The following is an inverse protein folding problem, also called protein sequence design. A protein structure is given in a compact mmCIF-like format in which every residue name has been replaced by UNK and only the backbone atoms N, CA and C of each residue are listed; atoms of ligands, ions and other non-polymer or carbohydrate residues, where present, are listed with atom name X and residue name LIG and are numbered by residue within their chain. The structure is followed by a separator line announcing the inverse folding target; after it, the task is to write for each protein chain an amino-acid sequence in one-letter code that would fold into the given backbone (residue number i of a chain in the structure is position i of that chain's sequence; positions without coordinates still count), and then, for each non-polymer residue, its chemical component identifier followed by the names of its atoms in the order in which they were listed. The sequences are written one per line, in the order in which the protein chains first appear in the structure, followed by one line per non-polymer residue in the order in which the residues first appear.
data_IF_944392632698
#
_entry.id   IF_944392632698
#
_cell.length_a   1.000
_cell.length_b   1.000
_cell.length_c   1.000
_cell.angle_alpha   90.00
_cell.angle_beta   90.00
_cell.angle_gamma   90.00
#
_symmetry.space_group_name_H-M   'P 1'
#
loop_
_entity.id
_entity.type
_entity.pdbx_description
1 polymer ?
#
# COMPACT_ATOMS: atom_id res chain seq x y z
N UNK A 1 -13.09 -9.10 5.27
CA UNK A 1 -12.27 -9.32 5.58
C UNK A 1 -11.21 -9.65 7.04
N UNK A 2 -10.95 -11.10 6.63
CA UNK A 2 -9.97 -11.46 8.17
C UNK A 2 -8.64 -10.48 8.40
N UNK A 3 -8.52 -10.88 8.98
CA UNK A 3 -6.95 -9.62 9.72
C UNK A 3 -5.56 -10.45 9.32
N UNK A 4 -5.88 -11.69 8.47
CA UNK A 4 -4.59 -12.04 7.21
C UNK A 4 -4.51 -11.35 5.61
N UNK A 5 -5.89 -10.95 5.63
CA UNK A 5 -6.05 -10.62 4.11
C UNK A 5 -6.03 -9.31 4.47
N UNK A 6 -6.34 -8.37 5.31
CA UNK A 6 -5.97 -6.80 5.68
C UNK A 6 -4.37 -6.67 5.97
N UNK A 7 -3.99 -7.20 6.55
CA UNK A 7 -2.39 -7.58 6.47
C UNK A 7 -2.22 -7.73 5.32
N UNK A 8 -1.83 -8.63 4.40
CA UNK A 8 -2.15 -8.79 3.12
C UNK A 8 -2.47 -7.14 1.99
N UNK A 9 -3.46 -7.23 2.37
CA UNK A 9 -3.92 -5.50 1.27
C UNK A 9 -2.86 -4.32 2.16
N UNK A 10 -2.75 -4.50 3.08
CA UNK A 10 -1.68 -3.76 3.58
C UNK A 10 -0.31 -3.35 2.88
N UNK A 11 0.27 -4.32 2.76
CA UNK A 11 1.24 -5.09 2.44
C UNK A 11 1.71 -4.59 0.57
N UNK A 12 0.37 -5.00 -0.11
CA UNK A 12 0.57 -4.31 -1.63
C UNK A 12 -0.01 -3.27 -1.85
N UNK A 13 -0.64 -2.51 -0.91
CA UNK A 13 -0.65 -0.94 -0.85
C UNK A 13 0.71 -0.22 -0.88
N UNK A 14 1.31 -0.86 0.30
CA UNK A 14 2.64 -0.22 0.70
C UNK A 14 3.97 -0.78 -0.48
N UNK A 15 3.75 -1.65 -0.63
CA UNK A 15 4.64 -2.03 -2.17
C UNK A 15 4.21 -1.32 -3.41
N UNK A 16 3.40 -1.02 -3.56
CA UNK A 16 2.87 -0.35 -4.85
C UNK A 16 3.42 1.39 -4.53
N UNK A 17 3.42 1.69 -3.30
CA UNK A 17 3.62 3.18 -2.85
C UNK A 17 5.16 2.97 -2.75
N UNK A 18 5.84 2.26 -2.22
CA UNK A 18 7.59 2.17 -2.60
C UNK A 18 7.88 1.66 -4.17
N UNK A 19 7.48 0.84 -4.72
CA UNK A 19 7.80 0.87 -5.90
C UNK A 19 7.80 2.06 -7.29
N UNK A 20 6.91 2.90 -6.64
CA UNK A 20 6.01 3.70 -7.44
C UNK A 20 6.82 4.64 -7.04
N UNK A 21 7.89 5.15 -6.40
CA UNK A 21 8.55 6.35 -5.40
C UNK A 21 10.12 5.93 -6.04
N UNK A 22 10.27 4.51 -6.54
CA UNK A 22 12.01 4.08 -7.06
C UNK A 22 12.28 4.10 -8.84
N UNK A 23 10.91 3.16 -9.14
CA UNK A 23 10.93 2.99 -10.38
C UNK A 23 10.20 4.21 -11.07
N UNK A 24 9.13 3.71 -11.46
CA UNK A 24 8.18 4.44 -12.51
C UNK A 24 7.00 4.80 -11.62
N UNK A 25 6.50 6.07 -12.21
CA UNK A 25 5.17 6.88 -11.66
C UNK A 25 4.45 6.21 -12.46
N UNK A 26 3.54 4.96 -11.73
CA UNK A 26 2.62 4.33 -12.44
C UNK A 26 1.57 5.14 -11.97
N UNK A 27 1.39 5.94 -11.28
CA UNK A 27 0.01 6.73 -10.26
C UNK A 27 0.21 8.34 -10.28
N UNK A 28 -0.05 8.99 -10.29
CA UNK A 28 -0.58 10.18 -10.14
C UNK A 28 -0.28 10.40 -8.34
N UNK A 29 0.10 11.86 -8.35
CA UNK A 29 -0.31 12.04 -7.09
C UNK A 29 -1.60 12.27 -6.24
N UNK A 30 -2.47 12.28 -6.57
CA UNK A 30 -3.76 11.55 -6.27
C UNK A 30 -4.01 10.46 -6.41
N UNK A 31 -3.43 9.48 -7.03
CA UNK A 31 -3.84 8.14 -6.94
C UNK A 31 -3.09 7.56 -5.80
N UNK A 32 -1.82 8.13 -5.70
CA UNK A 32 -0.87 7.72 -4.27
C UNK A 32 -1.75 8.54 -2.97
N UNK A 33 -2.39 9.26 -3.00
CA UNK A 33 -3.20 9.47 -1.74
C UNK A 33 -4.22 8.56 -1.41
N UNK A 34 -5.04 8.23 -2.62
CA UNK A 34 -5.70 7.46 -2.25
C UNK A 34 -5.78 6.02 -1.45
N UNK A 35 -4.59 5.44 -2.39
CA UNK A 35 -3.89 4.11 -1.74
C UNK A 35 -3.14 4.43 -0.25
N UNK A 36 -2.63 5.51 0.04
CA UNK A 36 -2.64 5.70 1.12
C UNK A 36 -3.61 5.82 2.57
N UNK A 37 -4.19 6.72 1.87
CA UNK A 37 -5.75 6.62 2.83
C UNK A 37 -6.48 5.39 2.87
N UNK A 38 -6.00 4.63 2.05
CA UNK A 38 -6.93 3.31 1.84
C UNK A 38 -5.79 2.38 2.96
N UNK A 39 -5.03 2.47 2.93
CA UNK A 39 -3.50 1.71 3.71
C UNK A 39 -3.86 2.20 5.24
N UNK A 40 -3.78 3.31 5.50
CA UNK A 40 -3.87 4.16 6.87
C UNK A 40 -5.62 3.47 7.19
N UNK A 41 -6.46 3.33 6.84
CA UNK A 41 -7.74 3.02 6.95
C UNK A 41 -7.75 1.34 7.58
N UNK A 42 -6.92 0.58 6.79
CA UNK A 42 -7.20 -0.83 7.12
C UNK A 42 -6.43 -0.98 8.33
N UNK A 43 -5.01 0.04 8.34
CA UNK A 43 -3.87 -0.03 9.99
C UNK A 43 -5.25 0.35 11.32
N UNK A 44 -6.19 1.41 11.17
CA UNK A 44 -6.84 1.61 11.95
C UNK A 44 -8.13 0.45 12.06
N UNK A 45 -8.21 -0.47 11.13
CA UNK A 45 -9.53 -1.16 11.20
C UNK A 45 -9.03 -2.70 11.98
N UNK A 46 -7.75 -2.71 11.74
CA UNK A 46 -6.68 -3.76 12.74
C UNK A 46 -7.31 -3.47 14.66
N UNK A 47 -6.90 -2.64 14.83
CA UNK A 47 -7.08 -1.47 15.92
C UNK A 47 -8.75 -1.24 16.89
N UNK A 48 -9.78 -1.22 15.59
CA UNK A 48 -11.51 -0.68 15.83
C UNK A 48 -12.14 -1.52 14.10
N UNK A 49 -12.66 -2.58 14.73
CA UNK A 49 -13.21 -3.41 14.02
C UNK A 49 -14.22 -3.21 13.91
N UNK A 50 -14.80 -1.86 13.99
CA UNK A 50 -16.03 -0.65 13.84
C UNK A 50 -15.62 -0.22 12.90
N UNK A 51 -14.83 0.39 12.23
CA UNK A 51 -14.45 1.57 11.55
C UNK A 51 -14.48 0.77 9.85
N UNK A 52 -15.44 1.66 9.28
CA UNK A 52 -15.34 1.01 7.62
C UNK A 52 -14.41 1.08 6.49
N UNK A 53 -14.10 0.19 5.77
CA UNK A 53 -13.36 0.09 4.69
C UNK A 53 -13.12 1.55 3.94
N UNK A 54 -11.86 1.71 3.14
CA UNK A 54 -11.70 3.38 2.11
C UNK A 54 -11.39 2.38 0.56
N UNK A 55 -11.75 1.65 0.40
CA UNK A 55 -11.05 0.78 -0.93
C UNK A 55 -10.76 1.68 -1.98
N UNK A 56 -9.99 1.76 -2.70
CA UNK A 56 -9.96 2.48 -3.82
C UNK A 56 -10.67 2.41 -5.28
N UNK A 57 -10.62 3.23 -5.74
CA UNK A 57 -11.05 3.12 -7.48
C UNK A 57 -10.67 1.62 -8.11
N UNK A 58 -11.43 1.02 -8.89
CA UNK A 58 -11.16 -0.11 -9.99
C UNK A 58 -10.22 0.09 -10.57
N UNK A 59 -9.59 1.65 -10.98
CA UNK A 59 -8.40 2.07 -11.76
C UNK A 59 -7.45 1.58 -10.63
N UNK A 60 -7.73 2.10 -9.67
CA UNK A 60 -6.32 2.07 -9.16
C UNK A 60 -5.94 0.54 -8.61
N UNK A 61 -7.30 -0.06 -8.22
CA UNK A 61 -6.90 -1.64 -8.41
C UNK A 61 -6.35 -2.39 -9.83
N UNK A 62 -6.73 -2.12 -10.76
CA UNK A 62 -6.14 -2.67 -12.06
C UNK A 62 -4.12 -2.08 -12.07
N UNK A 63 -4.36 -0.67 -11.71
CA UNK A 63 -2.48 -0.08 -11.54
C UNK A 63 -1.67 -1.27 -10.83
N UNK A 64 -2.36 -1.26 -9.26
CA UNK A 64 -1.77 -2.36 -7.98
C UNK A 64 -1.74 -3.66 -8.67
N UNK A 65 -2.51 -4.36 -9.55
CA UNK A 65 -2.30 -6.04 -9.77
C UNK A 65 -0.98 -5.83 -10.97
N UNK A 66 -0.82 -4.38 -12.15
CA UNK A 66 0.25 -4.62 -12.56
C UNK A 66 1.42 -4.01 -12.11
N UNK A 67 1.45 -2.99 -11.15
CA UNK A 67 2.95 -2.81 -10.28
C UNK A 67 3.43 -4.45 -9.33
N UNK A 68 2.12 -5.22 -8.95
CA UNK A 68 2.77 -6.16 -7.93
C UNK A 68 3.23 -7.10 -9.04
N UNK A 69 2.86 -7.28 -10.17
CA UNK A 69 3.47 -8.17 -11.79
C UNK A 69 4.58 -7.77 -11.54
N UNK A 70 5.21 -6.46 -11.91
CA UNK A 70 6.44 -5.79 -12.20
C UNK A 70 7.56 -5.74 -11.12
N UNK A 71 7.01 -5.70 -9.95
CA UNK A 71 7.75 -5.83 -8.23
C UNK A 71 8.55 -7.15 -8.37
N UNK A 72 7.63 -8.55 -8.96
CA UNK A 72 7.82 -9.57 -8.80
C UNK A 72 8.90 -10.09 -9.98
N UNK A 73 8.42 -9.44 -10.97
CA UNK A 73 9.89 -9.04 -12.26
C UNK A 73 10.68 -8.58 -11.92
N UNK A 74 10.90 -7.37 -12.14
CA UNK A 74 11.94 -6.95 -11.26
C UNK A 74 13.02 -7.31 -9.73
N UNK A 75 11.98 -7.87 -9.61
CA UNK A 75 12.48 -8.64 -8.12
C UNK A 75 13.02 -7.60 -7.20
N UNK A 76 12.30 -6.39 -7.50
CA UNK A 76 12.10 -5.53 -6.17
C UNK A 76 11.64 -5.87 -4.93
N UNK A 77 12.59 -5.33 -3.98
CA UNK A 77 12.96 -5.47 -2.85
C UNK A 77 12.30 -4.09 -1.59
N UNK A 78 11.62 -4.04 -1.03
CA UNK A 78 10.78 -2.77 -0.96
C UNK A 78 11.88 -2.09 0.28
N UNK A 79 12.34 -1.45 0.45
CA UNK A 79 13.30 -0.55 1.30
C UNK A 79 12.84 -0.97 3.27
N UNK A 80 11.55 -0.76 3.10
CA UNK A 80 10.90 -1.37 4.35
C UNK A 80 10.11 -3.04 4.07
N UNK A 81 10.50 -3.83 4.87
CA UNK A 81 10.08 -5.40 4.61
C UNK A 81 8.84 -5.51 5.28
N UNK A 82 8.85 -5.06 6.42
CA UNK A 82 7.47 -4.70 6.97
C UNK A 82 6.72 -4.10 6.72
N UNK A 83 5.67 -3.15 6.25
CA UNK A 83 4.53 -2.40 6.74
C UNK A 83 3.94 -1.69 7.77
N UNK A 84 4.09 -2.50 8.86
CA UNK A 84 3.64 -2.10 10.16
C UNK A 84 4.72 -1.52 11.14
N UNK A 85 6.24 -1.30 10.74
CA UNK A 85 7.01 -0.95 11.18
C UNK A 85 6.98 0.48 10.88
N UNK A 86 7.17 0.73 12.03
CA UNK A 86 7.00 2.69 12.25
C UNK A 86 8.25 3.00 11.04
N UNK A 87 7.64 4.13 10.05
CA UNK A 87 8.39 4.78 9.02
C UNK A 87 8.91 5.52 9.86
N UNK A 88 10.73 5.42 9.75
CA UNK A 88 11.72 6.31 10.49
C UNK A 88 11.05 7.93 10.95
N UNK A 89 10.69 8.08 11.94
CA UNK A 89 10.83 9.84 12.41
C UNK A 89 11.57 10.33 11.57
N UNK A 90 11.88 10.91 10.96
CA UNK A 90 12.73 11.92 10.15
C UNK A 90 12.85 12.91 11.42
N UNK A 91 13.46 12.80 12.01
CA UNK A 91 14.10 13.83 13.54
C UNK A 91 14.64 14.95 11.98
N UNK A 92 13.92 15.99 12.63
CA UNK A 92 14.27 17.06 12.38
C UNK A 92 14.51 18.10 13.59
#
# INVERSE_FOLDING_TARGET
MDRNQIEARIAELYLALQYCSERNKTFTAGERICINQERFQWMHILDDEAASPRPVSQNIEYKLKEVSKLALLHNFKPYYGDPFKDEILLYN
#
